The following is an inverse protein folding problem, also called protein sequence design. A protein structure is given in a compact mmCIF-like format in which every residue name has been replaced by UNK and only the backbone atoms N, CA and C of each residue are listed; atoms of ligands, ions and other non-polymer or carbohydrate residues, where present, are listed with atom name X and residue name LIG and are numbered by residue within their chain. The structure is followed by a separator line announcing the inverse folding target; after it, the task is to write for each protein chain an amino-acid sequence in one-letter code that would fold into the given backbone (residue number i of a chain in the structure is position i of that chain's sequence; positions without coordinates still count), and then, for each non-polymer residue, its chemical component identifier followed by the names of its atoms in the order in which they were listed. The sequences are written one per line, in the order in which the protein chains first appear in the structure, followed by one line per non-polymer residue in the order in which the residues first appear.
data_IF_232302819365
#
_entry.id   IF_232302819365
#
_cell.length_a   1.000
_cell.length_b   1.000
_cell.length_c   1.000
_cell.angle_alpha   90.00
_cell.angle_beta   90.00
_cell.angle_gamma   90.00
#
_symmetry.space_group_name_H-M   'P 1'
#
loop_
_entity.id
_entity.type
_entity.pdbx_description
1 polymer ?
#
# COMPACT_ATOMS: atom_id res chain seq x y z
N UNK A 1 5.85 -14.21 22.88
CA UNK A 1 7.19 -13.35 23.46
C UNK A 1 6.82 -11.67 22.83
N UNK A 2 7.11 -10.71 23.69
CA UNK A 2 6.53 -9.90 22.88
C UNK A 2 8.16 -8.97 22.21
N UNK A 3 7.22 -8.61 21.04
CA UNK A 3 8.03 -8.69 20.29
C UNK A 3 9.17 -7.33 19.57
N UNK A 4 8.43 -6.46 20.36
CA UNK A 4 8.80 -4.81 20.08
C UNK A 4 9.55 -4.45 21.40
N UNK A 5 9.13 -5.07 22.94
CA UNK A 5 9.71 -4.57 24.05
C UNK A 5 10.08 -5.44 25.14
N UNK A 6 11.06 -5.19 26.02
CA UNK A 6 11.02 -6.06 27.44
C UNK A 6 10.46 -5.03 28.28
N UNK A 7 9.67 -4.21 28.34
CA UNK A 7 9.25 -3.09 29.43
C UNK A 7 8.15 -2.35 28.80
N UNK A 8 6.60 -2.19 29.18
CA UNK A 8 5.77 -1.25 29.08
C UNK A 8 5.74 0.37 29.11
N UNK A 9 6.43 1.03 27.87
CA UNK A 9 6.14 2.42 27.94
C UNK A 9 4.75 2.24 26.91
N UNK A 10 4.24 3.30 27.11
CA UNK A 10 2.57 3.50 26.19
C UNK A 10 2.75 5.06 26.56
N UNK A 11 2.39 5.38 25.28
CA UNK A 11 1.90 5.13 23.95
C UNK A 11 3.53 4.71 23.19
N UNK A 12 3.55 3.67 22.58
CA UNK A 12 4.65 3.46 21.58
C UNK A 12 3.97 3.12 20.31
N UNK A 13 4.91 3.69 19.37
CA UNK A 13 4.35 3.60 17.75
C UNK A 13 5.69 2.15 17.06
N UNK A 14 5.18 1.20 16.31
CA UNK A 14 6.42 0.50 15.48
C UNK A 14 6.11 1.14 14.50
N UNK A 15 6.65 1.37 13.42
CA UNK A 15 6.62 1.70 12.13
C UNK A 15 7.01 0.52 11.32
N UNK A 16 6.45 -0.26 10.38
CA UNK A 16 6.68 -1.32 9.52
C UNK A 16 7.57 -2.32 10.16
N UNK A 17 7.77 -2.56 11.51
CA UNK A 17 8.19 -4.01 12.05
C UNK A 17 9.52 -3.50 12.50
N UNK A 18 9.86 -2.59 12.30
CA UNK A 18 11.55 -2.05 12.23
C UNK A 18 11.68 -0.54 13.15
N UNK A 19 10.99 0.58 12.83
CA UNK A 19 11.06 2.09 13.63
C UNK A 19 10.14 1.85 14.80
N UNK A 20 11.12 1.70 15.91
CA UNK A 20 10.23 2.19 17.22
C UNK A 20 10.44 3.60 18.01
N UNK A 21 9.22 4.18 18.08
CA UNK A 21 9.09 5.46 18.87
C UNK A 21 8.50 5.35 20.26
N UNK A 22 8.59 5.90 21.07
CA UNK A 22 8.45 5.70 22.43
C UNK A 22 7.98 6.91 22.89
N UNK A 23 6.64 7.16 23.64
CA UNK A 23 6.45 8.47 24.09
C UNK A 23 5.14 9.09 22.54
N UNK A 24 4.26 9.74 23.40
CA UNK A 24 3.44 11.15 22.48
C UNK A 24 3.73 12.21 22.75
N UNK A 25 3.49 13.20 21.97
CA UNK A 25 3.54 14.73 22.50
C UNK A 25 2.82 14.81 23.86
N UNK A 26 3.67 15.81 24.93
CA UNK A 26 3.10 16.40 25.81
C UNK A 26 2.12 17.19 25.66
N UNK A 27 1.52 17.28 24.82
CA UNK A 27 0.28 17.93 24.57
C UNK A 27 -0.23 17.39 23.43
N UNK A 28 -1.96 17.45 23.74
CA UNK A 28 -2.80 16.85 23.03
C UNK A 28 -2.71 16.87 21.62
N UNK A 29 -2.33 17.57 20.88
CA UNK A 29 -1.57 18.17 19.81
C UNK A 29 -0.52 17.14 19.32
N UNK A 30 -1.37 15.87 18.44
CA UNK A 30 -0.20 14.82 17.88
C UNK A 30 0.58 15.43 16.63
N UNK A 31 0.00 16.36 15.82
CA UNK A 31 0.63 17.51 14.73
C UNK A 31 1.82 17.77 14.91
N UNK A 32 2.38 17.77 15.84
CA UNK A 32 3.79 18.27 16.48
C UNK A 32 4.62 16.91 16.52
N UNK A 33 4.28 15.88 16.05
CA UNK A 33 5.07 14.38 15.86
C UNK A 33 5.14 14.27 14.29
N UNK A 34 4.27 15.20 13.62
CA UNK A 34 4.25 14.78 12.07
C UNK A 34 5.98 14.90 11.44
N UNK A 35 6.54 15.56 11.58
CA UNK A 35 7.90 16.20 11.29
C UNK A 35 8.86 14.45 11.20
N UNK A 36 8.70 14.24 12.41
CA UNK A 36 9.36 12.84 12.73
C UNK A 36 8.80 12.05 12.35
N UNK A 37 7.44 12.08 11.85
CA UNK A 37 6.98 10.72 11.47
C UNK A 37 6.98 10.78 9.41
N UNK A 38 7.37 11.70 8.92
CA UNK A 38 7.72 12.52 7.54
C UNK A 38 8.80 11.45 7.03
N UNK A 39 9.87 11.79 8.09
CA UNK A 39 11.31 11.58 7.88
C UNK A 39 11.35 9.75 7.71
N UNK A 40 10.92 8.97 8.86
CA UNK A 40 10.16 7.93 8.59
C UNK A 40 9.54 7.36 7.29
N UNK A 41 8.44 8.16 7.13
CA UNK A 41 7.65 7.72 5.91
C UNK A 41 8.81 7.97 4.49
N UNK A 42 9.28 8.92 4.10
CA UNK A 42 9.93 9.09 3.26
C UNK A 42 11.22 7.89 3.45
N UNK A 43 11.90 7.11 4.20
CA UNK A 43 12.76 5.89 3.67
C UNK A 43 11.97 5.08 4.00
N UNK A 44 10.55 4.94 4.20
CA UNK A 44 9.98 3.65 3.95
C UNK A 44 9.22 3.80 2.12
N UNK A 45 8.96 4.79 1.96
CA UNK A 45 7.89 4.63 0.45
C UNK A 45 8.77 4.33 -0.63
N UNK A 46 9.67 4.89 -0.85
CA UNK A 46 10.77 4.20 -1.99
C UNK A 46 11.47 2.85 -2.07
N UNK A 47 10.66 2.29 -0.86
CA UNK A 47 10.96 0.46 -0.56
C UNK A 47 9.75 -0.21 -1.28
N UNK A 48 10.09 -0.73 -2.66
CA UNK A 48 9.34 -1.64 -3.11
C UNK A 48 9.13 -3.20 -2.47
N UNK A 49 8.15 -3.76 -2.68
CA UNK A 49 7.89 -4.82 -2.11
C UNK A 49 7.54 -5.68 -2.95
N UNK A 50 7.92 -7.04 -3.22
CA UNK A 50 7.63 -7.73 -4.41
C UNK A 50 5.81 -8.43 -3.91
N UNK A 51 5.51 -8.39 -2.81
CA UNK A 51 4.64 -9.25 -2.36
C UNK A 51 3.05 -8.14 -2.86
N UNK A 52 2.16 -9.15 -3.36
CA UNK A 52 0.51 -8.52 -3.65
C UNK A 52 -0.01 -9.30 -2.93
N UNK A 53 -1.22 -8.74 -1.99
CA UNK A 53 -2.23 -9.53 -1.24
C UNK A 53 -3.38 -9.33 -1.74
N UNK A 54 -4.25 -10.46 -1.71
CA UNK A 54 -5.43 -10.54 -2.34
C UNK A 54 -6.25 -10.83 -0.65
N UNK A 55 -7.28 -10.19 -0.28
CA UNK A 55 -7.95 -10.54 0.53
C UNK A 55 -9.47 -10.31 0.75
N UNK A 56 -10.38 -11.79 0.62
CA UNK A 56 -11.45 -12.14 0.35
C UNK A 56 -12.42 -12.92 1.16
N UNK A 57 -13.29 -13.46 0.94
CA UNK A 57 -14.26 -14.12 1.97
C UNK A 57 -15.33 -14.08 2.21
N UNK A 58 -16.59 -14.50 3.06
CA UNK A 58 -17.70 -14.36 2.83
C UNK A 58 -18.31 -13.50 4.33
N UNK A 59 -19.02 -12.77 4.37
CA UNK A 59 -20.07 -12.25 5.66
C UNK A 59 -21.01 -11.52 5.37
N UNK A 60 -22.08 -11.99 5.96
CA UNK A 60 -23.61 -11.46 5.51
C UNK A 60 -23.97 -10.62 7.00
N UNK A 61 -24.72 -9.57 6.91
CA UNK A 61 -25.39 -8.77 8.09
C UNK A 61 -26.24 -10.11 8.93
N UNK A 62 -25.74 -10.60 10.22
CA UNK A 62 -26.30 -11.71 11.34
C UNK A 62 -25.23 -12.80 11.38
N UNK A 63 -24.44 -13.02 10.47
CA UNK A 63 -23.29 -13.80 10.86
C UNK A 63 -22.86 -13.86 11.85
N UNK A 64 -22.40 -15.01 12.52
CA UNK A 64 -21.52 -15.29 14.12
C UNK A 64 -19.94 -15.20 13.40
N UNK A 65 -19.84 -15.91 12.20
CA UNK A 65 -18.31 -15.77 12.22
C UNK A 65 -18.05 -15.24 10.50
N UNK A 66 -16.61 -15.46 10.49
CA UNK A 66 -16.68 -14.51 8.76
C UNK A 66 -15.51 -15.18 8.65
N UNK A 67 -15.91 -16.09 7.35
CA UNK A 67 -14.90 -16.93 6.27
C UNK A 67 -13.83 -15.70 5.62
N UNK A 68 -12.83 -15.87 5.74
CA UNK A 68 -11.61 -15.37 4.98
C UNK A 68 -10.68 -16.35 3.83
N UNK A 69 -10.36 -15.78 3.05
CA UNK A 69 -9.22 -16.13 2.23
C UNK A 69 -8.27 -14.96 1.57
N UNK A 70 -7.09 -15.34 2.14
CA UNK A 70 -6.21 -14.42 1.73
C UNK A 70 -4.68 -15.56 0.55
N UNK A 71 -4.95 -14.67 -0.24
CA UNK A 71 -4.14 -14.71 -1.80
C UNK A 71 -2.78 -14.25 -1.46
N UNK A 72 -1.64 -14.43 -1.67
CA UNK A 72 -0.31 -14.09 -1.19
C UNK A 72 0.38 -14.21 -3.12
N UNK A 73 1.24 -12.83 -3.38
CA UNK A 73 1.52 -13.58 -4.79
C UNK A 73 2.44 -12.80 -4.71
N UNK A 74 4.08 -13.18 -5.66
CA UNK A 74 5.19 -12.52 -5.72
C UNK A 74 4.83 -11.91 -7.19
N UNK A 75 5.01 -10.83 -7.06
CA UNK A 75 5.06 -10.09 -8.58
C UNK A 75 6.82 -9.97 -8.75
N UNK A 76 6.86 -9.73 -9.95
CA UNK A 76 8.07 -9.71 -11.27
C UNK A 76 9.43 -9.49 -9.79
N UNK A 77 9.94 -10.46 -10.20
CA UNK A 77 11.56 -10.38 -8.86
C UNK A 77 12.85 -10.91 -9.99
N UNK A 78 13.80 -10.38 -9.95
CA UNK A 78 15.14 -10.64 -10.39
C UNK A 78 15.89 -11.97 -10.04
N UNK A 79 15.42 -12.43 -8.81
CA UNK A 79 16.29 -13.50 -8.03
C UNK A 79 15.32 -13.70 -6.87
N UNK A 80 15.60 -15.36 -6.76
CA UNK A 80 14.86 -16.23 -5.17
C UNK A 80 14.77 -15.70 -3.95
N UNK A 81 13.92 -15.29 -3.64
CA UNK A 81 13.57 -14.98 -2.28
C UNK A 81 14.00 -15.56 -1.04
N UNK A 82 14.42 -15.34 -0.17
CA UNK A 82 14.40 -16.18 0.97
C UNK A 82 13.76 -15.72 2.12
N UNK A 83 12.64 -16.54 2.38
CA UNK A 83 11.18 -16.16 3.10
C UNK A 83 11.95 -17.31 4.58
N UNK A 84 12.76 -17.53 5.07
CA UNK A 84 13.51 -17.48 6.38
C UNK A 84 12.54 -16.57 7.24
N UNK A 85 11.80 -17.51 8.55
CA UNK A 85 11.10 -16.86 9.11
C UNK A 85 10.19 -15.76 8.65
N UNK A 86 9.87 -15.79 7.64
CA UNK A 86 8.52 -15.19 7.24
C UNK A 86 7.25 -15.09 7.29
N UNK A 87 6.27 -15.08 7.70
CA UNK A 87 4.91 -15.60 7.89
C UNK A 87 4.12 -14.28 7.19
N UNK A 88 2.54 -15.21 7.58
CA UNK A 88 1.34 -13.82 7.17
C UNK A 88 0.78 -13.86 8.62
N UNK A 89 1.17 -12.44 8.96
CA UNK A 89 -0.02 -12.38 10.12
C UNK A 89 -1.17 -11.58 9.81
N UNK A 90 -2.19 -12.44 10.72
CA UNK A 90 -3.74 -11.81 10.68
C UNK A 90 -4.41 -11.09 11.83
N UNK A 91 -4.67 -10.06 11.88
CA UNK A 91 -5.26 -9.20 12.83
C UNK A 91 -6.91 -8.49 12.31
N UNK A 92 -7.72 -8.29 13.44
CA UNK A 92 -9.03 -8.21 13.24
C UNK A 92 -9.15 -6.72 14.16
N UNK A 93 -9.53 -5.47 13.46
CA UNK A 93 -9.47 -4.32 13.83
C UNK A 93 -10.97 -3.78 13.19
N UNK A 94 -11.18 -2.98 14.38
CA UNK A 94 -12.60 -2.32 14.74
C UNK A 94 -12.25 -0.99 14.58
N UNK A 95 -12.62 -0.26 14.10
CA UNK A 95 -12.49 1.19 13.56
C UNK A 95 -13.77 1.72 14.45
N UNK A 96 -13.43 3.20 14.73
CA UNK A 96 -14.72 3.93 15.00
C UNK A 96 -15.18 3.90 16.37
N UNK A 97 -14.82 2.97 17.40
CA UNK A 97 -15.53 2.26 18.59
C UNK A 97 -15.90 4.33 19.54
N UNK A 98 -17.04 4.42 19.36
CA UNK A 98 -17.55 5.83 20.31
C UNK A 98 -17.06 5.23 22.09
N UNK A 99 -17.34 6.71 22.65
CA UNK A 99 -17.60 6.99 23.80
C UNK A 99 -16.44 6.46 24.59
N UNK A 100 -14.90 6.85 24.04
CA UNK A 100 -14.26 6.59 24.67
C UNK A 100 -13.37 8.14 25.69
N UNK A 101 -13.32 8.34 26.80
CA UNK A 101 -12.92 9.24 27.16
C UNK A 101 -12.03 9.63 27.34
N UNK A 102 -11.42 10.03 26.97
CA UNK A 102 -9.71 10.79 27.62
C UNK A 102 -9.85 11.82 28.39
N UNK A 103 -8.73 10.92 29.26
CA UNK A 103 -8.81 11.80 30.56
C UNK A 103 -8.24 13.57 30.70
N UNK A 104 -7.73 13.61 29.34
CA UNK A 104 -6.87 15.00 29.28
C UNK A 104 -6.84 14.74 27.75
N UNK A 105 -7.65 15.24 27.00
CA UNK A 105 -8.60 16.87 27.06
C UNK A 105 -9.57 16.85 28.11
N UNK A 106 -10.01 15.66 28.83
CA UNK A 106 -11.27 15.53 29.34
C UNK A 106 -12.58 15.62 28.47
N UNK A 107 -12.74 14.75 27.01
CA UNK A 107 -13.65 14.47 25.93
C UNK A 107 -13.70 13.35 25.97
N UNK A 108 -15.04 13.23 24.87
CA UNK A 108 -15.26 12.26 24.29
C UNK A 108 -14.73 11.53 22.99
N UNK A 109 -13.91 10.76 22.52
CA UNK A 109 -13.46 10.48 21.22
C UNK A 109 -13.86 9.48 20.77
N UNK A 110 -13.58 9.01 19.43
CA UNK A 110 -14.27 7.57 18.51
C UNK A 110 -12.41 7.26 18.92
N UNK A 111 -12.41 5.82 19.49
CA UNK A 111 -10.95 5.19 19.23
C UNK A 111 -11.26 4.66 17.81
N UNK A 112 -9.88 4.81 17.17
CA UNK A 112 -9.19 4.45 15.81
C UNK A 112 -8.81 3.31 15.51
N UNK A 113 -8.72 2.36 14.57
CA UNK A 113 -7.87 1.16 14.25
C UNK A 113 -7.90 0.43 15.62
N UNK A 114 -8.73 -0.12 16.20
CA UNK A 114 -8.42 -0.51 17.62
C UNK A 114 -8.18 -2.69 17.31
N UNK A 115 -6.97 -2.88 17.61
CA UNK A 115 -7.01 -4.20 17.39
C UNK A 115 -7.70 -5.13 18.52
N UNK A 116 -8.78 -5.85 17.90
CA UNK A 116 -10.02 -6.74 18.70
C UNK A 116 -9.23 -7.90 19.08
N UNK A 117 -8.67 -8.68 17.58
CA UNK A 117 -8.13 -10.02 17.76
C UNK A 117 -6.98 -10.12 17.11
N UNK A 118 -5.97 -11.25 17.30
CA UNK A 118 -4.75 -11.29 16.69
C UNK A 118 -4.74 -12.96 16.17
N UNK A 119 -5.38 -13.39 15.06
CA UNK A 119 -5.73 -14.63 14.61
C UNK A 119 -4.35 -15.47 14.40
N UNK A 120 -3.20 -14.85 14.44
CA UNK A 120 -1.70 -16.01 14.15
C UNK A 120 -0.85 -15.20 15.22
N UNK A 121 -1.33 -14.79 15.94
CA UNK A 121 -0.30 -14.32 17.32
C UNK A 121 0.17 -15.61 18.02
N UNK A 122 -0.22 -16.70 18.14
CA UNK A 122 0.03 -18.16 18.80
C UNK A 122 0.88 -19.25 17.73
N UNK A 123 1.77 -18.99 18.05
CA UNK A 123 2.95 -19.83 17.56
C UNK A 123 2.33 -21.17 16.77
N UNK A 124 1.15 -21.72 17.58
CA UNK A 124 0.59 -22.77 16.48
C UNK A 124 -0.57 -22.30 15.61
N UNK A 125 -0.86 -21.21 15.35
CA UNK A 125 -1.47 -20.42 14.53
C UNK A 125 -1.01 -19.89 13.14
N UNK A 126 0.48 -19.82 13.39
CA UNK A 126 1.35 -18.96 12.31
C UNK A 126 1.04 -19.84 10.76
N UNK A 127 1.04 -18.40 9.87
CA UNK A 127 1.34 -19.14 8.43
C UNK A 127 2.50 -18.71 8.21
N UNK A 128 3.50 -19.68 7.86
CA UNK A 128 4.67 -19.60 7.48
C UNK A 128 4.28 -19.34 5.73
N UNK A 129 5.50 -18.04 5.12
CA UNK A 129 5.09 -18.43 3.94
C UNK A 129 6.05 -19.47 2.98
N UNK A 130 5.60 -19.97 1.81
CA UNK A 130 6.91 -20.91 1.14
C UNK A 130 7.04 -20.80 -0.28
N UNK A 131 6.58 -19.92 -0.94
CA UNK A 131 6.71 -19.23 -2.07
C UNK A 131 8.31 -18.55 -2.46
N UNK A 132 8.91 -18.41 -3.34
CA UNK A 132 9.74 -17.94 -3.55
C UNK A 132 10.66 -17.10 -4.77
N UNK A 133 9.54 -17.56 -5.54
CA UNK A 133 10.07 -17.39 -7.35
C UNK A 133 8.94 -16.11 -7.60
N UNK A 134 8.74 -15.72 -8.68
CA UNK A 134 8.03 -14.88 -9.78
C UNK A 134 6.94 -15.58 -10.17
N UNK A 135 5.62 -15.49 -9.78
CA UNK A 135 4.55 -15.86 -10.43
C UNK A 135 3.72 -16.91 -9.40
N UNK A 136 4.88 -17.08 -8.64
CA UNK A 136 4.39 -18.56 -7.26
C UNK A 136 3.08 -17.38 -6.75
N UNK A 137 1.98 -18.65 -6.16
CA UNK A 137 1.01 -17.57 -5.14
C UNK A 137 0.42 -18.74 -3.95
N UNK A 138 0.67 -18.24 -3.12
CA UNK A 138 -0.22 -19.11 -1.76
C UNK A 138 -1.37 -18.42 -1.48
N UNK A 139 -2.02 -19.31 -0.62
CA UNK A 139 -3.41 -19.40 -0.28
C UNK A 139 -3.73 -19.53 1.16
N UNK A 140 -4.40 -18.99 1.86
CA UNK A 140 -4.23 -19.14 3.27
C UNK A 140 -5.85 -19.02 3.79
N UNK A 141 -6.60 -19.70 3.97
CA UNK A 141 -7.70 -20.12 4.44
C UNK A 141 -7.93 -19.67 5.92
N UNK A 142 -8.73 -19.04 6.29
CA UNK A 142 -9.13 -19.10 7.90
C UNK A 142 -10.49 -18.72 8.21
N UNK A 143 -11.14 -18.56 9.69
CA UNK A 143 -12.63 -17.90 10.48
C UNK A 143 -11.71 -17.49 11.30
N UNK A 144 -13.09 -16.54 11.93
CA UNK A 144 -12.94 -15.71 13.75
C UNK A 144 -14.23 -15.21 13.34
N UNK A 145 -14.89 -15.31 15.07
CA UNK A 145 -16.15 -15.38 15.36
C UNK A 145 -16.30 -13.79 15.30
N UNK A 146 -17.15 -13.36 14.93
CA UNK A 146 -18.13 -11.46 15.67
C UNK A 146 -18.63 -11.83 16.68
N UNK A 147 -17.87 -10.99 18.24
CA UNK A 147 -18.67 -10.78 19.20
C UNK A 147 -19.83 -9.73 18.95
N UNK A 148 -20.75 -9.91 20.10
CA UNK A 148 -22.04 -8.73 20.48
C UNK A 148 -21.63 -7.76 20.59
N UNK A 149 -20.43 -6.86 20.86
CA UNK A 149 -19.94 -5.89 21.21
C UNK A 149 -18.95 -5.55 20.27
N UNK A 150 -18.79 -5.75 19.21
CA UNK A 150 -18.58 -5.09 17.84
C UNK A 150 -19.42 -4.73 17.14
N UNK A 151 -19.07 -3.62 16.35
CA UNK A 151 -19.63 -3.50 14.96
C UNK A 151 -19.64 -3.64 13.96
N UNK A 152 -20.19 -4.79 13.03
CA UNK A 152 -19.58 -5.44 11.90
C UNK A 152 -19.17 -4.30 11.02
N UNK A 153 -19.66 -3.08 10.81
CA UNK A 153 -19.72 -2.19 9.97
C UNK A 153 -18.13 -1.32 9.73
N UNK A 154 -17.62 -1.50 11.19
CA UNK A 154 -16.81 -0.75 11.14
C UNK A 154 -15.45 -1.76 11.38
N UNK A 155 -15.08 -3.48 11.26
CA UNK A 155 -14.37 -4.43 11.15
C UNK A 155 -13.99 -4.43 10.40
N UNK A 156 -12.62 -4.20 9.67
CA UNK A 156 -11.34 -4.60 9.14
C UNK A 156 -10.60 -5.73 9.35
N UNK A 157 -9.89 -6.44 8.30
CA UNK A 157 -9.40 -7.48 8.45
C UNK A 157 -7.82 -7.16 8.00
N UNK A 158 -6.51 -6.98 8.36
CA UNK A 158 -5.30 -6.67 8.77
C UNK A 158 -4.56 -7.37 8.20
N UNK A 159 -4.39 -8.28 6.81
CA UNK A 159 -3.10 -9.19 6.40
C UNK A 159 -1.49 -8.35 6.14
N UNK A 160 -1.09 -8.82 7.51
CA UNK A 160 0.70 -8.72 6.88
C UNK A 160 1.76 -9.61 6.22
N UNK A 161 2.34 -9.49 5.33
CA UNK A 161 3.77 -10.37 5.04
C UNK A 161 4.62 -9.92 6.57
N UNK A 162 5.44 -10.49 7.31
CA UNK A 162 6.21 -10.39 8.67
C UNK A 162 7.25 -11.08 8.57
N UNK A 163 8.29 -10.46 8.47
CA UNK A 163 9.94 -11.25 8.93
C UNK A 163 9.63 -11.33 10.58
N UNK A 164 9.63 -12.69 11.50
CA UNK A 164 10.01 -12.90 12.72
C UNK A 164 11.64 -13.18 12.79
N UNK A 165 12.12 -11.90 13.40
CA UNK A 165 13.36 -12.30 13.86
C UNK A 165 13.89 -12.73 15.10
N UNK A 166 15.17 -13.32 15.44
CA UNK A 166 15.22 -13.44 17.00
C UNK A 166 15.61 -11.82 17.72
N UNK A 167 15.31 -10.85 16.89
CA UNK A 167 15.65 -9.46 17.47
C UNK A 167 14.36 -9.15 18.20
N UNK A 168 14.57 -8.73 19.48
CA UNK A 168 13.65 -7.89 20.12
C UNK A 168 13.59 -6.36 19.62
N UNK A 169 12.56 -5.87 19.00
CA UNK A 169 12.77 -4.38 18.35
C UNK A 169 12.75 -4.52 16.90
N UNK A 170 12.44 -5.59 16.10
CA UNK A 170 13.28 -5.82 14.98
C UNK A 170 12.60 -6.94 14.27
N UNK A 171 11.45 -6.68 13.97
CA UNK A 171 10.38 -7.73 13.18
C UNK A 171 9.75 -7.28 11.82
N UNK A 172 10.46 -6.64 10.72
CA UNK A 172 10.16 -5.82 9.63
C UNK A 172 8.33 -6.37 9.14
N UNK A 173 7.85 -5.45 8.94
CA UNK A 173 6.72 -5.77 7.89
C UNK A 173 6.83 -5.62 6.47
N UNK A 174 6.81 -6.21 5.25
CA UNK A 174 7.20 -6.25 4.18
C UNK A 174 5.99 -5.90 3.64
N UNK A 175 5.04 -6.09 3.32
CA UNK A 175 3.73 -5.84 2.98
C UNK A 175 3.01 -5.84 3.82
N UNK A 176 1.83 -4.90 3.94
CA UNK A 176 -0.01 -4.55 4.56
C UNK A 176 -0.77 -4.35 3.43
N UNK A 177 -2.15 -5.33 3.77
CA UNK A 177 -3.31 -4.99 3.05
C UNK A 177 -4.21 -5.12 4.33
N UNK A 178 -5.42 -4.22 3.86
CA UNK A 178 -6.66 -4.00 4.86
C UNK A 178 -7.72 -4.04 3.89
N UNK A 179 -8.74 -4.49 4.20
CA UNK A 179 -10.25 -4.86 3.78
C UNK A 179 -11.51 -4.61 4.77
N UNK A 180 -12.41 -4.20 4.40
CA UNK A 180 -14.10 -4.65 6.00
C UNK A 180 -14.23 -5.51 5.25
N UNK A 181 -14.94 -6.23 6.67
CA UNK A 181 -15.56 -7.33 5.91
C UNK A 181 -16.96 -7.28 5.39
N UNK A 182 -17.28 -6.16 5.50
CA UNK A 182 -18.54 -5.89 4.27
C UNK A 182 -18.02 -6.27 2.86
N UNK A 183 -16.57 -5.77 2.37
CA UNK A 183 -16.19 -5.75 1.35
C UNK A 183 -15.54 -6.76 0.53
N UNK A 184 -15.67 -7.82 1.09
CA UNK A 184 -14.59 -9.36 0.86
C UNK A 184 -15.41 -9.61 -0.71
N UNK A 185 -16.18 -9.40 -1.24
CA UNK A 185 -16.31 -10.05 -2.66
C UNK A 185 -15.10 -10.37 -3.46
N UNK A 186 -14.30 -11.56 -3.47
CA UNK A 186 -13.34 -11.91 -4.52
C UNK A 186 -13.46 -11.21 -5.79
N UNK A 187 -14.45 -10.97 -6.12
CA UNK A 187 -14.74 -10.25 -7.53
C UNK A 187 -15.94 -9.39 -7.18
N UNK A 188 -15.82 -8.02 -7.04
CA UNK A 188 -17.04 -7.55 -7.05
C UNK A 188 -17.53 -6.74 -7.83
N UNK A 189 -17.03 -6.41 -9.15
CA UNK A 189 -17.60 -6.05 -10.37
C UNK A 189 -18.00 -7.00 -11.58
N UNK A 190 -17.90 -8.23 -11.36
CA UNK A 190 -18.80 -9.53 -11.63
C UNK A 190 -18.07 -9.76 -12.90
N UNK A 191 -16.60 -9.15 -13.47
CA UNK A 191 -15.77 -9.01 -14.26
C UNK A 191 -14.87 -10.85 -14.53
N UNK A 192 -14.94 -11.51 -13.38
CA UNK A 192 -14.50 -13.07 -14.04
C UNK A 192 -12.62 -13.21 -13.28
N UNK A 193 -12.35 -11.79 -12.82
CA UNK A 193 -10.89 -11.48 -12.44
C UNK A 193 -10.65 -11.49 -10.71
N UNK A 194 -10.23 -11.61 -10.57
CA UNK A 194 -10.40 -11.80 -8.74
C UNK A 194 -9.24 -10.21 -8.56
N UNK A 195 -9.55 -10.23 -7.28
CA UNK A 195 -8.85 -8.56 -6.95
C UNK A 195 -7.40 -8.91 -7.34
N UNK A 196 -6.41 -9.46 -7.05
CA UNK A 196 -4.74 -9.93 -7.53
C UNK A 196 -4.87 -9.77 -8.99
N UNK A 197 -5.42 -10.27 -10.06
CA UNK A 197 -5.48 -10.59 -10.96
C UNK A 197 -6.06 -9.31 -12.08
N UNK A 198 -7.19 -8.84 -11.25
CA UNK A 198 -8.21 -7.18 -11.75
C UNK A 198 -7.17 -6.39 -11.84
N UNK A 199 -7.06 -5.75 -12.58
CA UNK A 199 -6.58 -4.06 -12.73
C UNK A 199 -7.35 -3.27 -13.01
N UNK A 200 -8.83 -3.63 -12.73
CA UNK A 200 -9.74 -2.45 -11.99
C UNK A 200 -10.94 -2.76 -11.56
N UNK A 201 -10.25 -3.56 -9.94
CA UNK A 201 -10.89 -4.11 -9.37
C UNK A 201 -12.65 -3.63 -8.52
N UNK A 202 -13.04 -2.56 -9.65
CA UNK A 202 -14.39 -1.92 -9.20
C UNK A 202 -15.18 -1.64 -10.52
N UNK A 203 -14.69 -2.12 -11.45
CA UNK A 203 -14.51 -1.05 -13.03
C UNK A 203 -15.15 -2.40 -14.06
N UNK A 204 -15.98 -3.23 -14.35
CA UNK A 204 -16.31 -4.38 -15.38
C UNK A 204 -15.10 -4.07 -16.65
N UNK A 205 -14.39 -4.98 -16.40
CA UNK A 205 -12.94 -4.78 -18.23
C UNK A 205 -12.66 -6.46 -18.09
N UNK A 206 -13.68 -7.14 -18.79
CA UNK A 206 -13.17 -8.57 -19.04
C UNK A 206 -12.10 -8.83 -19.79
N UNK A 207 -11.74 -7.86 -20.62
CA UNK A 207 -10.82 -7.72 -21.46
C UNK A 207 -9.31 -7.39 -21.00
N UNK A 208 -9.91 -6.72 -19.64
CA UNK A 208 -8.24 -6.39 -18.39
C UNK A 208 -7.15 -5.60 -19.38
N UNK A 209 -7.47 -5.02 -20.55
CA UNK A 209 -6.92 -4.20 -21.56
C UNK A 209 -6.20 -3.04 -20.93
N UNK A 210 -4.98 -2.80 -20.51
CA UNK A 210 -4.09 -2.07 -20.12
C UNK A 210 -3.16 -1.71 -21.18
N UNK A 211 -2.90 -0.74 -21.67
CA UNK A 211 -2.59 0.01 -22.93
C UNK A 211 -0.89 0.70 -22.76
N UNK A 212 -0.66 1.00 -21.14
CA UNK A 212 0.41 1.87 -21.10
C UNK A 212 1.23 1.06 -20.55
N UNK A 213 0.46 -0.09 -19.62
CA UNK A 213 1.76 -1.37 -18.94
C UNK A 213 1.94 -0.60 -17.41
N UNK A 214 0.87 0.29 -17.03
CA UNK A 214 0.95 0.80 -15.63
C UNK A 214 0.49 0.10 -14.69
N UNK A 215 -0.43 -1.12 -14.96
CA UNK A 215 -1.18 -2.15 -14.15
C UNK A 215 -2.56 -1.74 -13.84
N UNK A 216 -3.05 -0.62 -14.08
CA UNK A 216 -4.38 0.26 -13.95
C UNK A 216 -5.06 -0.19 -15.54
N UNK A 217 -6.25 -0.58 -15.23
CA UNK A 217 -7.03 -0.64 -16.74
C UNK A 217 -7.56 -0.04 -17.32
N UNK A 218 -7.47 0.24 -18.87
CA UNK A 218 -7.63 1.50 -19.36
C UNK A 218 -9.23 1.99 -18.79
N UNK A 219 -10.14 1.68 -18.39
CA UNK A 219 -11.20 1.91 -18.17
C UNK A 219 -11.71 2.46 -16.20
N UNK A 220 -10.33 2.35 -15.98
CA UNK A 220 -10.17 2.72 -14.84
C UNK A 220 -9.48 3.71 -14.23
N UNK A 221 -8.18 3.16 -15.17
CA UNK A 221 -6.74 4.66 -15.26
C UNK A 221 -7.05 5.79 -15.26
N UNK A 222 -6.60 6.24 -13.92
CA UNK A 222 -7.11 7.86 -13.72
C UNK A 222 -6.18 8.88 -14.85
N UNK A 223 -5.37 8.48 -15.44
CA UNK A 223 -3.94 9.12 -16.65
C UNK A 223 -4.68 9.06 -17.61
N UNK A 224 -5.64 7.80 -17.84
CA UNK A 224 -6.42 7.71 -19.10
C UNK A 224 -5.44 7.28 -20.37
N UNK A 225 -4.53 6.17 -20.49
CA UNK A 225 -3.78 5.37 -20.79
C UNK A 225 -1.89 6.57 -21.00
N UNK A 226 -2.08 7.46 -20.02
CA UNK A 226 -0.82 8.20 -20.16
C UNK A 226 0.35 8.50 -19.35
N UNK A 227 0.22 7.38 -18.86
CA UNK A 227 1.57 6.69 -17.78
C UNK A 227 2.34 6.21 -19.11
N UNK A 228 3.90 6.36 -18.49
CA UNK A 228 5.09 5.87 -19.38
C UNK A 228 5.07 6.45 -21.29
N UNK A 229 4.24 7.64 -21.09
CA UNK A 229 4.73 8.75 -22.22
C UNK A 229 5.74 9.28 -22.19
N UNK A 230 6.45 8.64 -23.18
CA UNK A 230 8.06 10.02 -22.63
C UNK A 230 7.44 11.47 -23.84
N UNK A 231 7.78 12.23 -22.36
CA UNK A 231 7.47 13.71 -22.56
C UNK A 231 6.41 14.00 -22.21
N UNK A 232 5.85 13.50 -21.67
CA UNK A 232 4.57 13.98 -20.78
C UNK A 232 4.96 14.77 -19.36
N UNK A 233 5.90 15.11 -19.68
CA UNK A 233 6.36 15.82 -18.31
C UNK A 233 5.40 17.04 -17.67
N UNK A 234 5.12 18.08 -18.63
CA UNK A 234 3.97 19.09 -18.04
C UNK A 234 2.77 18.58 -18.25
N UNK A 235 2.07 17.93 -18.62
CA UNK A 235 1.19 17.10 -18.75
C UNK A 235 0.20 17.36 -20.00
N UNK A 236 1.31 17.74 -20.96
CA UNK A 236 0.20 18.74 -22.20
C UNK A 236 -0.17 17.21 -23.05
N UNK A 237 0.01 15.86 -22.64
CA UNK A 237 -0.80 14.73 -24.15
C UNK A 237 -2.27 15.01 -23.55
N UNK A 238 -2.77 15.64 -24.77
CA UNK A 238 -3.85 15.65 -24.64
C UNK A 238 -4.54 15.32 -25.81
N UNK A 239 -6.23 14.74 -25.99
CA UNK A 239 -7.13 14.53 -27.40
C UNK A 239 -6.93 12.74 -27.49
N UNK A 240 -7.14 12.63 -28.34
CA UNK A 240 -7.29 11.13 -29.06
C UNK A 240 -6.16 10.29 -29.24
N UNK A 241 -4.93 10.72 -30.05
CA UNK A 241 -3.86 10.36 -29.98
C UNK A 241 -2.68 10.29 -28.98
N UNK A 242 -3.02 10.99 -27.49
CA UNK A 242 -1.96 10.85 -26.10
C UNK A 242 -0.74 11.28 -26.81
N UNK A 243 -0.24 12.21 -27.70
CA UNK A 243 1.14 12.78 -28.48
C UNK A 243 1.10 14.06 -27.37
N UNK A 244 2.36 13.88 -26.63
CA UNK A 244 2.75 15.22 -25.81
C UNK A 244 3.89 15.99 -26.60
N UNK A 245 3.44 17.74 -26.26
CA UNK A 245 4.44 18.53 -27.34
C UNK A 245 5.61 18.35 -26.77
N UNK A 246 6.61 17.88 -26.78
CA UNK A 246 7.98 18.15 -26.33
C UNK A 246 8.55 18.98 -26.53
N UNK A 247 8.84 20.27 -25.89
CA UNK A 247 9.26 21.61 -25.78
C UNK A 247 9.55 21.81 -24.46
N UNK A 248 9.85 23.44 -24.32
CA UNK A 248 10.70 24.12 -23.44
C UNK A 248 9.56 23.61 -22.22
N UNK A 249 8.85 23.32 -22.06
CA UNK A 249 8.10 23.43 -20.82
C UNK A 249 8.06 22.29 -20.25
N UNK A 250 8.51 21.18 -20.88
CA UNK A 250 8.76 20.07 -20.15
C UNK A 250 10.36 20.05 -19.72
N UNK A 251 11.00 20.77 -20.50
CA UNK A 251 12.59 21.20 -19.52
C UNK A 251 12.27 21.85 -18.12
N UNK A 252 11.22 22.92 -18.26
CA UNK A 252 10.64 23.95 -17.28
C UNK A 252 10.16 22.95 -15.94
N UNK A 253 9.09 21.92 -16.18
CA UNK A 253 8.55 21.06 -15.67
C UNK A 253 9.68 20.37 -15.11
N UNK A 254 10.81 19.38 -15.70
CA UNK A 254 11.27 18.95 -15.08
C UNK A 254 12.43 19.33 -14.45
N UNK A 255 12.93 20.44 -14.60
CA UNK A 255 14.21 21.90 -13.39
C UNK A 255 13.22 21.74 -12.40
N UNK A 256 11.78 22.12 -12.26
CA UNK A 256 11.02 22.57 -11.09
C UNK A 256 11.13 21.00 -10.15
N UNK A 257 10.91 20.07 -11.01
CA UNK A 257 10.76 18.92 -10.02
C UNK A 257 12.00 18.23 -9.63
N UNK A 258 13.30 18.37 -10.50
CA UNK A 258 14.31 18.10 -9.69
C UNK A 258 14.96 19.11 -8.84
N UNK A 259 14.52 20.23 -8.72
CA UNK A 259 14.78 21.18 -7.20
C UNK A 259 13.33 21.00 -6.64
N UNK A 260 12.66 19.86 -6.75
CA UNK A 260 11.66 20.21 -5.35
C UNK A 260 10.58 21.48 -5.16
N UNK A 261 10.65 21.86 -6.49
CA UNK A 261 10.32 24.02 -6.71
C UNK A 261 9.04 23.80 -7.50
N UNK A 262 7.75 24.24 -7.15
CA UNK A 262 6.48 23.80 -8.66
C UNK A 262 5.93 22.67 -8.03
N UNK A 263 5.50 22.03 -9.10
CA UNK A 263 4.20 20.88 -9.62
C UNK A 263 4.43 19.83 -8.49
N UNK A 264 3.82 19.27 -8.37
CA UNK A 264 3.69 18.10 -7.14
C UNK A 264 3.88 17.15 -8.43
N UNK A 265 5.21 15.89 -8.20
CA UNK A 265 4.76 14.65 -9.12
C UNK A 265 3.94 14.06 -8.98
N UNK A 266 3.21 13.39 -9.36
CA UNK A 266 1.85 12.35 -9.87
C UNK A 266 2.13 11.33 -10.41
N UNK A 267 1.66 10.17 -10.79
CA UNK A 267 1.75 8.73 -10.92
C UNK A 267 1.22 9.12 -12.96
N UNK A 268 1.20 9.95 -13.66
CA UNK A 268 0.71 10.41 -15.11
C UNK A 268 2.16 11.30 -15.41
N UNK A 269 3.11 11.64 -14.58
CA UNK A 269 4.21 12.34 -15.32
C UNK A 269 5.38 11.36 -15.43
N UNK A 270 5.55 11.19 -16.79
CA UNK A 270 7.16 10.46 -17.45
C UNK A 270 7.91 11.45 -16.87
N UNK A 271 9.13 11.43 -16.46
CA UNK A 271 9.97 11.87 -15.51
C UNK A 271 11.60 11.62 -15.63
N UNK A 272 10.95 9.96 -15.73
CA UNK A 272 12.86 9.55 -15.73
C UNK A 272 12.69 9.49 -17.77
N UNK A 273 12.90 10.12 -18.10
CA UNK A 273 12.99 10.00 -19.60
C UNK A 273 13.97 8.79 -20.10
N UNK A 274 15.07 8.38 -19.27
CA UNK A 274 16.12 7.78 -19.74
C UNK A 274 15.73 6.08 -19.27
N UNK A 275 14.55 6.27 -18.65
CA UNK A 275 14.09 4.35 -18.21
C UNK A 275 15.35 3.96 -17.74
N UNK A 276 16.03 4.91 -16.84
CA UNK A 276 17.50 3.75 -16.32
C UNK A 276 17.19 4.14 -14.72
N UNK A 277 16.06 4.56 -13.75
CA UNK A 277 15.53 4.50 -12.86
C UNK A 277 15.53 5.64 -11.65
N UNK A 278 17.19 6.73 -12.55
CA UNK A 278 17.47 7.91 -12.07
C UNK A 278 17.08 8.91 -12.41
N UNK A 279 15.81 9.51 -12.08
CA UNK A 279 15.72 10.94 -12.20
C UNK A 279 16.85 12.16 -11.91
N UNK A 280 17.42 12.82 -12.22
CA UNK A 280 18.41 13.40 -12.52
C UNK A 280 18.35 14.63 -13.55
N UNK A 281 19.51 15.65 -13.93
CA UNK A 281 19.89 16.24 -14.89
C UNK A 281 20.16 15.65 -16.04
N UNK A 282 20.12 14.56 -16.37
CA UNK A 282 20.85 13.92 -17.74
C UNK A 282 19.35 13.22 -18.39
N UNK A 283 18.29 13.51 -17.97
CA UNK A 283 17.35 13.31 -18.17
C UNK A 283 16.28 14.42 -18.72
N UNK A 284 16.84 16.08 -18.50
CA UNK A 284 17.25 16.80 -18.99
C UNK A 284 17.93 17.08 -20.23
N UNK A 285 18.89 16.52 -20.28
CA UNK A 285 19.50 16.32 -21.60
C UNK A 285 19.06 15.96 -22.76
N UNK A 286 18.49 14.90 -22.30
CA UNK A 286 17.66 13.95 -23.59
C UNK A 286 16.22 14.94 -23.90
N UNK A 287 15.58 15.17 -23.00
CA UNK A 287 14.15 16.63 -23.35
C UNK A 287 14.81 17.47 -24.58
N UNK A 288 16.55 18.14 -24.47
CA UNK A 288 17.51 19.01 -24.76
C UNK A 288 17.04 18.51 -26.26
N UNK A 289 17.71 17.16 -26.48
CA UNK A 289 17.98 16.26 -27.54
C UNK A 289 16.74 15.72 -28.18
N UNK A 290 15.62 15.82 -27.83
CA UNK A 290 14.37 15.62 -28.20
C UNK A 290 13.93 16.93 -29.07
N UNK A 291 13.71 17.94 -28.19
CA UNK A 291 13.44 19.12 -29.12
C UNK A 291 14.50 19.10 -29.84
N UNK A 292 15.62 19.24 -29.55
CA UNK A 292 16.48 19.73 -30.98
C UNK A 292 16.49 18.36 -32.33
N UNK A 293 15.69 17.30 -32.02
CA UNK A 293 15.47 16.15 -33.04
C UNK A 293 13.91 16.70 -33.94
N UNK A 294 13.31 17.65 -33.67
CA UNK A 294 12.71 18.24 -34.43
C UNK A 294 10.75 17.96 -33.26
N UNK A 295 11.13 18.52 -31.78
CA UNK A 295 10.14 18.69 -31.08
C UNK A 295 9.67 19.97 -31.25
N UNK A 296 8.63 20.84 -30.70
CA UNK A 296 7.85 21.58 -30.94
C UNK A 296 8.15 22.54 -29.99
#
# INVERSE_FOLDING_TARGET
MDLYTTGTATPMLVYNGDSIRIGGNISYWWENLYPDLESIYNHFVIRDTPYKLGISGQFEPGDEEVEITIELLIDDIDSTLDNTDLFLELMVVEDKIPDAFWSQPAEYHDLRDVARRWITKNPANKFPISITESGQNEVFETSFPILDNWNPANIKIVAMVQMLTDSVGYNPILQSQSTNISQLDPDPDQDGFSYLYDNCTYTYNPDQTDSDEDGAGNVCDPCNGLVNIVGNIDLDAYGIDYQPIIGVNDILALSDILNNTGMPINDCHQVDVLQDGQLNSFDIVILEEMIMAGGE
#
